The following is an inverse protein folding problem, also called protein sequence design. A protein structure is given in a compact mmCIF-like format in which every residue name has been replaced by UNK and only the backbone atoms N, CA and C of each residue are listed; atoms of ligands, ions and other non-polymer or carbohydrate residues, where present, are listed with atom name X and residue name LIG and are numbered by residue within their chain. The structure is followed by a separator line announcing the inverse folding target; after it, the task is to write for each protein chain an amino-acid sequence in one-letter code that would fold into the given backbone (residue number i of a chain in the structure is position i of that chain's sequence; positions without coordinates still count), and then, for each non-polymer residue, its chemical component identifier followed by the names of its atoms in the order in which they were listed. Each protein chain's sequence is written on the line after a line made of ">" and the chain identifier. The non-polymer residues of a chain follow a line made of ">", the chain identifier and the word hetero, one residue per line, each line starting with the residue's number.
data_IF_891594592763
#
_entry.id   IF_891594592763
#
_cell.length_a   1.000
_cell.length_b   1.000
_cell.length_c   1.000
_cell.angle_alpha   90.00
_cell.angle_beta   90.00
_cell.angle_gamma   90.00
#
_symmetry.space_group_name_H-M   'P 1'
#
loop_
_entity.id
_entity.type
_entity.pdbx_description
1 polymer ?
#
# COMPACT_ATOMS: atom_id res chain seq x y z
N UNK A 1 -8.43 -14.04 -3.84
CA UNK A 1 -9.96 -14.38 -3.17
C UNK A 1 -9.69 -12.67 -2.58
N UNK A 2 -10.37 -11.85 -2.86
CA UNK A 2 -11.18 -10.25 -2.28
C UNK A 2 -11.37 -10.39 -0.87
N UNK A 3 -10.26 -10.30 -0.03
CA UNK A 3 -10.61 -10.53 1.83
C UNK A 3 -11.02 -9.39 2.14
N UNK A 4 -11.55 -8.26 1.53
CA UNK A 4 -11.65 -6.79 2.01
C UNK A 4 -13.05 -6.82 0.92
N UNK A 5 -14.05 -7.17 0.71
CA UNK A 5 -15.15 -7.63 0.31
C UNK A 5 -16.19 -6.92 0.86
N UNK A 6 -16.25 -7.70 2.23
CA UNK A 6 -17.18 -7.41 3.05
C UNK A 6 -17.17 -5.83 3.60
N UNK A 7 -18.49 -4.71 3.23
CA UNK A 7 -18.13 -3.53 3.60
C UNK A 7 -17.29 -3.00 5.29
N UNK A 8 -18.22 -3.76 6.04
CA UNK A 8 -18.03 -3.74 7.27
C UNK A 8 -16.70 -4.30 7.98
N UNK A 9 -16.22 -5.43 7.01
CA UNK A 9 -14.15 -5.58 7.71
C UNK A 9 -13.37 -4.93 6.97
N UNK A 10 -13.87 -4.09 5.21
CA UNK A 10 -13.28 -3.17 4.95
C UNK A 10 -12.54 -1.44 6.09
N UNK A 11 -13.98 -0.98 6.25
CA UNK A 11 -14.29 -0.28 7.59
C UNK A 11 -13.04 -0.15 8.70
N UNK A 12 -13.83 -1.76 8.99
CA UNK A 12 -12.56 -2.01 10.47
C UNK A 12 -11.35 -1.79 10.08
N UNK A 13 -10.70 -2.55 9.26
CA UNK A 13 -9.87 -2.92 8.69
C UNK A 13 -8.78 -1.16 8.31
N UNK A 14 -9.81 -0.44 7.57
CA UNK A 14 -9.29 1.07 7.69
C UNK A 14 -9.10 1.79 9.01
N UNK A 15 -10.35 1.73 9.68
CA UNK A 15 -10.20 2.58 10.78
C UNK A 15 -8.29 2.00 11.91
N UNK A 16 -8.49 0.67 11.70
CA UNK A 16 -7.02 0.04 12.68
C UNK A 16 -5.77 0.61 11.56
N UNK A 17 -6.03 0.75 10.19
CA UNK A 17 -4.34 1.02 9.69
C UNK A 17 -4.13 2.64 9.98
N UNK A 18 -5.18 3.02 9.81
CA UNK A 18 -5.43 4.89 10.19
C UNK A 18 -5.01 5.10 11.82
N UNK A 19 -5.20 4.29 12.78
CA UNK A 19 -5.11 4.35 14.07
C UNK A 19 -3.54 3.85 14.39
N UNK A 20 -3.01 2.93 13.79
CA UNK A 20 -1.93 2.76 14.30
C UNK A 20 -0.85 2.99 13.46
N UNK A 21 -1.25 3.76 12.16
CA UNK A 21 -0.29 5.23 11.74
C UNK A 21 -0.10 6.12 12.50
N UNK A 22 -1.31 6.45 12.77
CA UNK A 22 -1.30 7.69 14.22
C UNK A 22 -0.70 7.42 15.21
N UNK A 23 -0.20 6.23 15.99
CA UNK A 23 0.22 5.97 16.95
C UNK A 23 1.89 6.01 16.68
N UNK A 24 2.18 5.37 15.29
CA UNK A 24 3.42 5.98 15.02
C UNK A 24 4.06 7.41 14.38
N UNK A 25 2.83 8.26 14.81
CA UNK A 25 3.32 9.45 14.28
C UNK A 25 3.03 10.14 13.16
N UNK A 26 2.18 8.99 12.40
CA UNK A 26 2.39 9.98 11.19
C UNK A 26 1.16 10.19 10.98
N UNK A 27 1.01 11.53 9.73
CA UNK A 27 0.15 11.94 9.61
C UNK A 27 -0.81 11.46 8.35
N UNK A 28 -2.00 11.16 8.52
CA UNK A 28 -2.76 10.14 7.23
C UNK A 28 -3.39 11.29 6.88
N UNK A 29 -3.17 10.98 5.14
CA UNK A 29 -3.98 11.83 3.92
C UNK A 29 -4.90 11.21 3.22
N UNK A 30 -4.72 10.00 3.29
CA UNK A 30 -5.86 9.20 2.52
C UNK A 30 -5.73 7.89 2.89
N UNK A 31 -6.73 7.44 2.69
CA UNK A 31 -7.09 5.75 2.81
C UNK A 31 -8.09 5.01 2.12
N UNK A 32 -7.38 4.04 1.27
CA UNK A 32 -8.68 3.65 0.14
C UNK A 32 -7.91 2.31 -0.77
N UNK A 33 -8.88 1.66 -1.60
CA UNK A 33 -8.07 0.45 -1.56
C UNK A 33 -9.56 -0.48 -2.27
N UNK A 34 -8.96 -1.57 -2.93
CA UNK A 34 -9.99 -2.42 -3.40
C UNK A 34 -9.84 -3.37 -2.70
N UNK A 35 -10.94 -4.77 -2.62
CA UNK A 35 -10.95 -5.75 -1.88
C UNK A 35 -9.87 -6.74 -1.57
N UNK A 36 -8.54 -6.52 -2.73
CA UNK A 36 -7.39 -7.80 -3.17
C UNK A 36 -5.95 -7.00 -2.08
N UNK A 37 -6.29 -5.36 -2.04
CA UNK A 37 -5.01 -4.08 -1.90
C UNK A 37 -5.96 -2.78 -1.00
N UNK A 38 -4.66 -2.62 -0.40
CA UNK A 38 -4.99 -1.17 0.53
C UNK A 38 -4.21 -0.01 0.15
N UNK A 39 -4.49 0.86 -0.13
CA UNK A 39 -3.13 2.65 -0.44
C UNK A 39 -3.64 3.13 0.87
N UNK A 40 -2.55 3.79 0.86
CA UNK A 40 -2.34 4.40 2.40
C UNK A 40 -1.29 5.64 2.25
N UNK A 41 -1.81 7.02 1.50
CA UNK A 41 -1.09 8.29 1.54
C UNK A 41 -0.80 8.97 3.16
N UNK A 42 0.22 8.84 3.36
CA UNK A 42 0.61 9.99 4.43
C UNK A 42 1.98 10.63 4.39
N UNK A 43 1.97 11.33 5.32
CA UNK A 43 3.23 12.04 6.20
C UNK A 43 4.06 10.89 7.28
N UNK A 44 5.57 10.08 7.00
CA UNK A 44 5.68 9.74 7.77
C UNK A 44 7.23 10.80 8.73
N UNK A 45 7.21 10.81 10.25
CA UNK A 45 8.28 11.25 10.42
C UNK A 45 10.00 10.45 10.29
N UNK A 46 11.04 11.02 9.77
CA UNK A 46 11.83 10.55 9.54
C UNK A 46 12.70 9.25 10.98
N UNK A 47 12.02 9.85 11.97
CA UNK A 47 12.69 8.76 13.44
C UNK A 47 12.02 7.45 13.04
N UNK A 48 11.53 7.04 12.21
CA UNK A 48 10.80 5.47 12.28
C UNK A 48 10.90 5.10 10.67
N UNK A 49 11.25 3.96 10.60
CA UNK A 49 11.29 3.18 9.46
C UNK A 49 9.86 2.61 8.57
N UNK A 50 10.38 2.84 7.32
CA UNK A 50 8.95 2.47 6.63
C UNK A 50 8.54 1.00 7.02
N UNK A 51 9.48 0.45 7.23
CA UNK A 51 8.97 -1.44 7.71
C UNK A 51 8.65 -1.43 8.78
N UNK A 52 8.77 -0.72 10.11
CA UNK A 52 8.09 -0.62 11.57
C UNK A 52 7.21 -0.02 11.29
N UNK A 53 6.38 1.15 10.80
CA UNK A 53 5.24 1.32 10.32
C UNK A 53 4.39 -0.11 9.81
N UNK A 54 4.88 -0.52 8.43
CA UNK A 54 4.12 -1.25 7.98
C UNK A 54 4.26 -2.47 8.20
N UNK A 55 4.87 -3.37 9.37
CA UNK A 55 5.03 -4.05 10.13
C UNK A 55 3.85 -4.20 11.07
N UNK A 56 3.78 -2.96 11.90
CA UNK A 56 2.83 -2.51 13.16
C UNK A 56 1.01 -2.77 12.34
N UNK A 57 1.28 -1.77 11.03
CA UNK A 57 -0.10 -1.78 10.72
C UNK A 57 -0.86 -2.93 9.92
N UNK A 58 0.12 -3.82 9.39
CA UNK A 58 -0.12 -4.64 8.88
C UNK A 58 -0.41 -5.69 10.14
N UNK A 59 0.07 -5.85 10.74
CA UNK A 59 0.29 -6.81 11.95
C UNK A 59 -1.33 -7.12 12.73
N UNK A 60 -1.47 -5.93 13.05
CA UNK A 60 -2.46 -5.28 14.28
C UNK A 60 -3.93 -5.54 13.22
N UNK A 61 -3.96 -4.48 11.86
CA UNK A 61 -4.92 -5.04 10.74
C UNK A 61 -5.10 -6.36 10.50
N UNK A 62 -4.19 -7.19 10.63
CA UNK A 62 -4.35 -8.67 10.38
C UNK A 62 -5.11 -9.45 11.97
N UNK A 63 -5.01 -8.71 12.84
CA UNK A 63 -5.28 -9.45 14.07
C UNK A 63 -7.04 -9.12 14.49
N UNK A 64 -7.11 -7.94 14.11
CA UNK A 64 -8.90 -7.80 13.79
C UNK A 64 -9.25 -8.24 12.90
N UNK A 65 -9.17 -7.74 11.58
CA UNK A 65 -9.59 -8.92 10.99
C UNK A 65 -10.14 -10.27 10.82
N UNK A 66 -9.15 -10.93 11.42
CA UNK A 66 -9.25 -12.16 12.01
C UNK A 66 -10.49 -12.59 13.41
N UNK A 67 -10.37 -11.31 13.80
CA UNK A 67 -11.28 -11.06 14.70
C UNK A 67 -12.76 -11.44 14.45
N UNK A 68 -12.88 -10.14 13.05
CA UNK A 68 -14.52 -9.80 12.98
C UNK A 68 -14.38 -10.92 12.00
N UNK A 69 -13.97 -11.83 11.18
CA UNK A 69 -14.05 -12.64 9.97
C UNK A 69 -14.25 -14.32 10.79
N UNK A 70 -14.20 -14.62 12.08
CA UNK A 70 -13.95 -15.86 12.60
C UNK A 70 -13.22 -16.51 12.60
N UNK A 71 -13.24 -17.63 12.83
CA UNK A 71 -12.51 -19.15 12.65
C UNK A 71 -12.40 -19.72 11.45
N UNK A 72 -13.23 -19.08 11.16
CA UNK A 72 -13.53 -20.18 9.48
C UNK A 72 -12.97 -19.56 8.38
N UNK A 73 -12.48 -18.31 8.34
CA UNK A 73 -11.71 -17.34 7.25
C UNK A 73 -10.46 -17.09 7.83
N UNK A 74 -9.64 -16.99 7.04
CA UNK A 74 -8.30 -16.85 7.48
C UNK A 74 -7.89 -15.71 6.83
N UNK A 75 -7.35 -14.17 7.28
CA UNK A 75 -6.81 -13.04 6.67
C UNK A 75 -5.12 -12.89 6.54
N UNK A 76 -4.63 -13.04 5.95
CA UNK A 76 -3.21 -12.02 6.06
C UNK A 76 -3.20 -11.36 4.80
N UNK A 77 -2.40 -10.32 5.07
CA UNK A 77 -1.93 -9.68 3.94
C UNK A 77 -0.77 -10.11 3.52
N UNK A 78 -0.10 -10.14 2.17
CA UNK A 78 1.13 -10.32 1.31
C UNK A 78 2.54 -9.82 2.20
N UNK A 79 3.37 -10.65 1.95
CA UNK A 79 4.62 -10.44 3.01
C UNK A 79 5.30 -9.10 2.59
N UNK A 80 5.55 -8.43 1.34
CA UNK A 80 5.79 -7.26 0.68
C UNK A 80 4.79 -6.16 0.98
N UNK A 81 5.58 -4.91 0.71
CA UNK A 81 4.37 -3.93 0.03
C UNK A 81 5.30 -2.80 -0.70
N UNK A 82 4.40 -1.84 -1.73
CA UNK A 82 4.48 -1.18 -2.66
C UNK A 82 5.33 0.32 -1.63
N UNK A 83 5.80 1.21 -2.00
CA UNK A 83 5.68 2.18 -1.98
C UNK A 83 6.60 3.13 -2.57
N UNK A 84 6.13 4.49 -2.37
CA UNK A 84 6.20 5.66 -3.55
C UNK A 84 6.57 7.00 -2.72
N UNK A 85 7.69 7.73 -3.10
CA UNK A 85 7.57 8.93 -2.19
C UNK A 85 6.81 9.92 -3.42
N UNK A 86 6.31 10.83 -2.75
CA UNK A 86 5.62 11.78 -3.47
C UNK A 86 6.28 13.01 -2.97
N UNK A 87 6.39 13.95 -3.81
CA UNK A 87 6.47 15.59 -3.88
C UNK A 87 5.04 16.19 -3.73
N UNK A 88 4.94 17.61 -3.30
CA UNK A 88 4.29 18.34 -2.54
C UNK A 88 3.13 18.76 -3.92
N UNK A 89 3.33 18.92 -5.41
CA UNK A 89 2.36 18.93 -6.32
C UNK A 89 1.51 17.97 -6.65
N UNK A 90 1.95 16.94 -6.37
CA UNK A 90 1.45 16.22 -6.71
C UNK A 90 1.02 15.28 -5.38
N UNK A 91 0.50 15.73 -4.25
CA UNK A 91 0.14 15.07 -3.12
C UNK A 91 -1.80 15.12 -3.22
N UNK A 92 -1.83 15.99 -3.95
CA UNK A 92 -3.43 16.40 -4.12
C UNK A 92 -3.94 15.51 -5.31
N UNK A 93 -3.33 15.12 -6.17
CA UNK A 93 -3.98 14.58 -7.30
C UNK A 93 -3.76 12.77 -6.89
N UNK A 94 -2.93 12.49 -5.91
CA UNK A 94 -2.56 11.11 -5.76
C UNK A 94 -3.52 11.19 -4.17
N UNK A 95 -4.10 12.15 -3.04
CA UNK A 95 -5.38 11.76 -2.31
C UNK A 95 -6.39 11.78 -3.17
N UNK A 96 -6.92 12.42 -3.87
CA UNK A 96 -7.93 12.35 -4.49
C UNK A 96 -8.04 10.79 -5.46
N UNK A 97 -6.71 10.45 -6.22
CA UNK A 97 -7.32 9.12 -6.68
C UNK A 97 -7.56 8.06 -5.51
N UNK A 98 -6.72 7.97 -4.79
CA UNK A 98 -7.12 6.76 -3.55
C UNK A 98 -8.42 7.19 -2.99
N UNK A 99 -8.91 8.28 -2.90
CA UNK A 99 -9.97 8.47 -2.43
C UNK A 99 -11.39 7.36 -3.23
N UNK A 100 -10.93 7.64 -4.74
CA UNK A 100 -11.88 7.67 -5.75
C UNK A 100 -11.34 6.21 -6.36
N UNK A 101 -10.47 4.91 -5.55
CA UNK A 101 -10.03 4.14 -6.35
C UNK A 101 -11.46 3.28 -6.58
N UNK A 102 -12.43 2.97 -6.18
CA UNK A 102 -13.40 2.48 -6.40
C UNK A 102 -13.86 2.44 -7.56
N UNK A 103 -13.72 3.93 -7.99
CA UNK A 103 -14.80 4.73 -9.23
C UNK A 103 -13.86 4.26 -10.36
N UNK A 104 -12.74 4.35 -10.12
CA UNK A 104 -11.19 4.38 -11.16
C UNK A 104 -11.28 2.58 -11.74
N UNK A 105 -11.36 1.56 -10.66
CA UNK A 105 -11.56 0.56 -10.84
C UNK A 105 -12.93 0.06 -11.83
N UNK A 106 -13.64 0.74 -11.41
CA UNK A 106 -15.41 0.54 -12.74
C UNK A 106 -15.63 0.72 -13.54
N UNK A 107 -14.37 2.20 -13.89
CA UNK A 107 -14.16 2.98 -15.54
C UNK A 107 -13.35 1.79 -15.85
N UNK A 108 -12.42 1.22 -15.15
CA UNK A 108 -11.08 0.98 -15.67
C UNK A 108 -9.71 1.98 -16.19
N UNK A 109 -9.90 2.84 -15.59
CA UNK A 109 -9.04 4.14 -15.78
C UNK A 109 -7.78 3.97 -14.63
N UNK A 110 -7.04 3.13 -14.63
CA UNK A 110 -5.75 2.66 -13.41
C UNK A 110 -4.45 3.24 -14.00
N UNK A 111 -3.26 3.34 -12.86
CA UNK A 111 -1.86 3.82 -12.74
C UNK A 111 -1.22 2.34 -12.56
N UNK A 112 -1.10 1.85 -13.53
CA UNK A 112 -0.18 0.51 -13.79
C UNK A 112 0.42 -0.11 -12.73
N UNK A 113 1.52 0.93 -12.45
CA UNK A 113 2.35 1.17 -11.43
C UNK A 113 1.93 0.67 -9.81
N UNK A 114 1.26 1.54 -9.58
CA UNK A 114 -0.01 2.00 -8.33
C UNK A 114 -0.46 0.69 -7.76
N UNK A 115 -1.70 0.02 -9.11
CA UNK A 115 -2.40 -1.76 -8.67
C UNK A 115 -1.57 -2.79 -9.18
N UNK A 116 -0.09 -2.84 -9.38
CA UNK A 116 -0.10 -3.59 -9.44
C UNK A 116 0.06 -4.90 -8.23
N UNK A 117 -0.46 -6.02 -8.16
CA UNK A 117 -0.46 -6.60 -7.00
C UNK A 117 0.38 -7.64 -7.28
N UNK A 118 1.33 -8.25 -6.50
CA UNK A 118 1.91 -9.55 -7.25
C UNK A 118 0.80 -11.16 -7.35
N UNK A 119 1.15 -11.63 -7.91
CA UNK A 119 0.38 -13.00 -8.03
C UNK A 119 0.99 -13.87 -6.59
N UNK A 120 -0.02 -14.47 -5.91
CA UNK A 120 0.00 -15.09 -4.78
C UNK A 120 0.87 -16.29 -4.74
N UNK A 121 2.14 -15.52 -3.66
CA UNK A 121 3.26 -16.36 -3.76
C UNK A 121 3.33 -18.02 -4.20
N UNK A 122 3.46 -18.58 -5.24
CA UNK A 122 4.09 -19.72 -5.14
C UNK A 122 5.28 -20.16 -4.74
N UNK A 123 5.85 -20.99 -4.46
CA UNK A 123 7.54 -21.21 -4.23
C UNK A 123 8.25 -20.65 -4.66
N UNK A 124 8.19 -20.89 -6.26
CA UNK A 124 8.93 -20.44 -7.36
C UNK A 124 8.84 -19.54 -8.47
N UNK A 125 8.33 -18.76 -8.20
CA UNK A 125 8.26 -17.39 -8.64
C UNK A 125 8.99 -16.04 -8.55
N UNK A 126 9.72 -16.20 -9.35
CA UNK A 126 11.01 -15.16 -9.21
C UNK A 126 10.27 -13.57 -9.21
N UNK A 127 10.74 -12.91 -8.24
CA UNK A 127 10.28 -11.17 -8.32
C UNK A 127 10.53 -10.41 -9.66
N UNK A 128 9.27 -9.61 -10.23
CA UNK A 128 9.38 -9.14 -11.21
C UNK A 128 10.05 -7.94 -11.16
N UNK A 129 10.05 -7.33 -9.89
CA UNK A 129 11.38 -5.68 -9.91
C UNK A 129 12.88 -6.17 -9.79
N UNK A 130 13.12 -7.09 -9.64
CA UNK A 130 14.38 -7.63 -9.49
C UNK A 130 15.20 -6.50 -11.10
N UNK A 131 14.85 -7.41 -12.07
CA UNK A 131 15.51 -6.53 -13.74
C UNK A 131 15.12 -5.42 -13.75
N UNK A 132 13.80 -4.54 -13.55
CA UNK A 132 13.70 -3.27 -13.82
C UNK A 132 14.86 -2.21 -13.62
N UNK A 133 15.70 -2.21 -12.82
CA UNK A 133 16.78 -0.98 -12.00
C UNK A 133 18.07 -1.27 -12.87
N UNK A 134 18.08 -1.78 -13.72
CA UNK A 134 19.98 -2.59 -14.46
C UNK A 134 20.14 -1.51 -15.40
N UNK A 135 18.94 -0.90 -16.40
CA UNK A 135 19.03 -0.48 -17.57
C UNK A 135 18.55 1.10 -17.60
N UNK A 136 19.37 2.13 -17.71
CA UNK A 136 19.49 3.78 -18.11
C UNK A 136 19.31 4.69 -17.27
N UNK A 137 20.52 4.84 -16.70
CA UNK A 137 21.02 6.18 -16.50
C UNK A 137 23.03 6.45 -17.26
N UNK A 138 22.15 7.66 -18.34
CA UNK A 138 23.23 7.78 -19.26
C UNK A 138 24.83 8.72 -18.69
N UNK A 139 26.06 8.36 -18.84
CA UNK A 139 26.93 9.06 -18.15
C UNK A 139 27.12 10.24 -18.79
N UNK A 140 26.80 11.58 -17.98
CA UNK A 140 27.12 12.60 -18.38
C UNK A 140 28.03 13.14 -17.47
N UNK A 141 29.11 13.47 -18.19
CA UNK A 141 30.37 14.11 -17.58
C UNK A 141 30.08 15.53 -16.73
N UNK A 142 30.53 15.65 -15.75
CA UNK A 142 30.49 17.04 -14.59
C UNK A 142 31.97 17.24 -15.32
N UNK A 143 32.39 17.96 -16.23
CA UNK A 143 33.69 18.44 -16.17
C UNK A 143 33.66 19.90 -15.18
N UNK A 144 34.88 19.76 -14.32
CA UNK A 144 34.99 21.09 -13.26
C UNK A 144 36.06 21.99 -14.26
N UNK A 145 35.39 23.55 -14.24
CA UNK A 145 36.08 24.66 -13.97
C UNK A 145 35.09 25.47 -12.89
#
# INVERSE_FOLDING_TARGET
>A
MPLLADESLERCVWRTVQAEAEKCKCTVLAIGGMPDHVHLVLIQPPTITLAKLLNQVKGVSSSVAREHLGSEQFFRWANGYAAFSLSRPHCKEVVAYVLRQKEHHADQNLWQDWEWTPPMYTPNTPSPMADSMAEGLPSGACDAR
#
